data_IF_144771930523
#
_entry.id   IF_144771930523
#
_cell.length_a   1.000
_cell.length_b   1.000
_cell.length_c   1.000
_cell.angle_alpha   90.00
_cell.angle_beta   90.00
_cell.angle_gamma   90.00
#
_symmetry.space_group_name_H-M   'P 1'
#
loop_
_entity.id
_entity.type
_entity.pdbx_description
1 polymer ?
#
# COMPACT_ATOMS: atom_id res chain seq x y z
N UNK A 1 -3.05 -2.12 -24.28
CA UNK A 1 -1.91 -0.79 -24.51
C UNK A 1 -0.66 -1.05 -24.75
N UNK A 2 -0.34 0.25 -25.53
CA UNK A 2 0.96 -0.12 -26.56
C UNK A 2 2.02 -0.50 -25.26
N UNK A 3 3.11 -1.62 -25.95
CA UNK A 3 4.30 -1.93 -25.41
C UNK A 3 5.39 -0.91 -24.89
N UNK A 4 4.63 -0.22 -24.35
CA UNK A 4 6.18 0.84 -23.65
C UNK A 4 7.25 0.27 -22.85
N UNK A 5 8.37 -0.22 -24.32
CA UNK A 5 9.33 -1.30 -23.94
C UNK A 5 10.17 -0.80 -22.39
N UNK A 6 10.07 0.51 -22.20
CA UNK A 6 11.16 0.86 -21.07
C UNK A 6 10.44 0.15 -19.64
N UNK A 7 8.76 0.12 -19.70
CA UNK A 7 8.43 -0.74 -18.33
C UNK A 7 8.51 -2.05 -18.14
N UNK A 8 9.53 -2.49 -19.25
CA UNK A 8 9.85 -3.80 -18.37
C UNK A 8 11.11 -4.00 -17.19
N UNK A 9 11.43 -2.32 -16.90
CA UNK A 9 12.69 -2.36 -16.01
C UNK A 9 11.53 -3.12 -14.70
N UNK A 10 10.16 -2.48 -14.28
CA UNK A 10 9.33 -3.19 -13.34
C UNK A 10 9.09 -4.58 -13.57
N UNK A 11 9.59 -5.43 -14.27
CA UNK A 11 9.55 -6.84 -14.09
C UNK A 11 10.55 -7.30 -12.98
N UNK A 12 11.73 -6.00 -12.93
CA UNK A 12 12.73 -6.97 -12.04
C UNK A 12 12.15 -6.72 -10.11
N UNK A 13 12.70 -7.87 -9.18
CA UNK A 13 12.15 -8.13 -8.25
C UNK A 13 12.97 -6.44 -7.39
N UNK A 14 13.87 -5.99 -7.50
CA UNK A 14 14.50 -4.70 -6.88
C UNK A 14 12.95 -3.51 -6.87
N UNK A 15 12.80 -3.54 -8.43
CA UNK A 15 11.90 -2.38 -8.60
C UNK A 15 10.69 -2.44 -8.10
N UNK A 16 9.97 -4.03 -8.04
CA UNK A 16 8.94 -4.04 -6.81
C UNK A 16 9.25 -4.02 -5.78
N UNK A 17 10.63 -4.17 -5.00
CA UNK A 17 10.47 -4.30 -3.90
C UNK A 17 10.35 -2.62 -3.14
N UNK A 18 10.95 -1.78 -4.34
CA UNK A 18 11.06 -0.17 -3.70
C UNK A 18 9.46 0.22 -3.59
N UNK A 19 8.52 -0.34 -5.19
CA UNK A 19 6.97 -0.03 -5.05
C UNK A 19 6.59 -0.94 -3.54
N UNK A 20 6.93 -2.10 -3.12
CA UNK A 20 5.96 -2.77 -2.02
C UNK A 20 6.34 -1.49 -0.90
N UNK A 21 7.70 -1.00 -0.58
CA UNK A 21 7.60 0.07 0.41
C UNK A 21 6.73 1.16 0.64
N UNK A 22 6.03 1.55 -0.51
CA UNK A 22 5.06 2.68 -0.58
C UNK A 22 3.31 2.24 -0.78
N UNK A 23 3.51 0.63 -0.42
CA UNK A 23 2.01 0.44 -0.01
C UNK A 23 1.82 -0.25 1.57
N UNK A 24 0.34 -0.39 1.98
CA UNK A 24 0.29 -0.85 3.51
C UNK A 24 1.25 -2.00 3.82
N UNK A 25 1.34 -2.16 5.09
CA UNK A 25 1.93 -3.26 5.15
C UNK A 25 1.15 -4.48 5.36
N UNK A 26 -0.28 -4.54 5.23
CA UNK A 26 -0.63 -6.05 5.23
C UNK A 26 -1.09 -6.36 3.67
N UNK A 27 -0.55 -5.61 2.69
CA UNK A 27 -0.83 -5.60 1.37
C UNK A 27 0.59 -6.36 1.49
N UNK A 28 1.79 -5.83 1.62
CA UNK A 28 3.17 -6.64 1.63
C UNK A 28 3.25 -7.37 1.97
N UNK A 29 2.90 -7.87 3.20
CA UNK A 29 2.61 -9.18 3.81
C UNK A 29 2.03 -10.37 2.88
N UNK A 30 0.98 -10.26 1.73
CA UNK A 30 0.00 -10.78 1.25
C UNK A 30 0.58 -10.88 0.17
N UNK A 31 1.22 -9.96 -0.30
CA UNK A 31 2.56 -10.26 -1.64
C UNK A 31 3.74 -11.16 -1.31
N UNK A 32 3.98 -10.89 -0.30
CA UNK A 32 4.98 -11.79 0.19
C UNK A 32 4.69 -13.23 0.21
N UNK A 33 3.41 -13.31 0.85
CA UNK A 33 2.84 -14.96 0.79
C UNK A 33 2.76 -15.50 -0.57
N UNK A 34 2.02 -14.66 -1.26
CA UNK A 34 2.16 -14.54 -2.98
C UNK A 34 3.21 -15.19 -3.37
N UNK A 35 3.88 -14.13 -3.50
CA UNK A 35 5.32 -14.93 -4.46
C UNK A 35 6.34 -15.87 -3.46
N UNK A 36 6.12 -16.30 -2.38
CA UNK A 36 6.70 -17.81 -1.64
C UNK A 36 6.19 -18.45 -2.58
N UNK A 37 4.22 -18.57 -2.46
CA UNK A 37 4.07 -19.92 -2.88
C UNK A 37 4.34 -20.32 -4.55
N UNK A 38 4.69 -18.93 -5.42
CA UNK A 38 5.34 -18.97 -6.56
C UNK A 38 6.60 -19.57 -6.64
N UNK A 39 7.49 -19.00 -5.81
CA UNK A 39 8.54 -19.84 -5.59
C UNK A 39 8.52 -21.26 -5.70
N UNK A 40 7.55 -21.75 -4.22
CA UNK A 40 7.86 -23.07 -3.59
C UNK A 40 7.10 -24.08 -4.63
N UNK A 41 6.52 -23.53 -5.75
CA UNK A 41 6.05 -24.20 -7.32
C UNK A 41 6.93 -24.14 -7.95
N UNK A 42 8.22 -23.49 -7.94
CA UNK A 42 9.12 -23.68 -8.67
C UNK A 42 9.07 -22.57 -10.06
N UNK A 43 8.26 -21.30 -9.85
CA UNK A 43 7.45 -20.46 -10.84
C UNK A 43 8.64 -19.38 -10.42
N UNK A 44 9.25 -18.39 -11.09
CA UNK A 44 10.19 -17.57 -11.66
C UNK A 44 9.15 -16.23 -10.64
N UNK A 45 9.87 -15.44 -9.91
CA UNK A 45 9.45 -14.04 -9.01
C UNK A 45 8.50 -13.41 -10.06
N UNK A 46 7.32 -13.58 -9.66
CA UNK A 46 6.22 -12.51 -10.53
C UNK A 46 6.39 -11.37 -10.98
N UNK A 47 6.10 -10.51 -12.54
CA UNK A 47 6.66 -9.75 -13.73
C UNK A 47 5.56 -8.51 -13.09
N UNK A 48 6.09 -7.70 -13.42
CA UNK A 48 5.37 -6.34 -12.80
C UNK A 48 3.65 -6.42 -13.51
N UNK A 49 3.21 -7.15 -14.25
CA UNK A 49 1.94 -7.26 -14.57
C UNK A 49 1.20 -8.15 -13.28
N UNK A 50 1.78 -8.55 -12.94
CA UNK A 50 1.41 -9.59 -11.98
C UNK A 50 0.93 -8.90 -10.56
N UNK A 51 2.09 -7.85 -10.43
CA UNK A 51 1.93 -7.19 -9.09
C UNK A 51 0.96 -5.95 -9.31
N UNK A 52 0.92 -5.44 -10.81
CA UNK A 52 -0.53 -4.26 -10.92
C UNK A 52 -1.57 -5.05 -10.85
N UNK A 53 -1.85 -5.90 -10.97
CA UNK A 53 -3.25 -7.06 -11.21
C UNK A 53 -3.17 -7.05 -9.82
N UNK A 54 -2.68 -7.61 -8.85
CA UNK A 54 -2.84 -7.77 -7.45
C UNK A 54 -3.02 -6.19 -6.30
N UNK A 55 -2.22 -5.51 -6.91
CA UNK A 55 -2.34 -3.67 -6.65
C UNK A 55 -3.51 -3.32 -6.85
N UNK A 56 -4.22 -3.24 -7.96
CA UNK A 56 -5.84 -3.05 -8.44
C UNK A 56 -6.63 -3.68 -7.36
N UNK A 57 -6.40 -5.20 -7.23
CA UNK A 57 -7.36 -5.89 -6.81
C UNK A 57 -7.76 -5.70 -5.07
N UNK A 58 -6.19 -5.27 -4.59
CA UNK A 58 -6.09 -5.23 -3.01
C UNK A 58 -6.97 -3.94 -2.28
N UNK A 59 -6.78 -2.81 -3.81
CA UNK A 59 -6.92 -1.86 -3.77
C UNK A 59 -8.57 -1.48 -3.72
N UNK A 60 -9.32 -2.72 -4.76
CA UNK A 60 -10.56 -3.16 -4.53
C UNK A 60 -11.34 -3.65 -3.65
N UNK A 61 -10.35 -4.61 -2.57
CA UNK A 61 -10.93 -5.25 -1.35
C UNK A 61 -10.89 -4.39 -0.70
N UNK A 62 -9.94 -3.40 -0.33
CA UNK A 62 -10.11 -2.32 0.47
C UNK A 62 -10.70 -1.09 0.62
N UNK A 63 -10.95 -0.99 -0.17
CA UNK A 63 -11.86 -0.13 -1.01
C UNK A 63 -13.78 -0.42 -0.82
N UNK A 64 -13.70 -1.93 -0.53
CA UNK A 64 -15.40 -2.53 -0.59
C UNK A 64 -15.83 -2.08 0.41
N UNK A 65 -17.00 -0.84 -0.11
CA UNK A 65 -17.90 -0.18 0.55
C UNK A 65 -18.74 -1.20 1.64
N UNK A 66 -18.99 -2.31 1.56
CA UNK A 66 -19.51 -3.52 2.16
C UNK A 66 -18.67 -3.68 3.68
N UNK A 67 -17.59 -4.50 3.44
CA UNK A 67 -16.94 -5.04 4.11
C UNK A 67 -15.50 -4.55 4.40
N UNK A 68 -15.46 -3.60 3.94
CA UNK A 68 -13.59 -3.11 3.93
C UNK A 68 -13.80 -2.98 5.82
N UNK A 69 -12.39 -2.44 5.81
CA UNK A 69 -12.47 -2.10 7.69
C UNK A 69 -12.85 -0.91 7.86
N UNK A 70 -12.70 0.29 6.59
CA UNK A 70 -13.25 1.66 6.86
C UNK A 70 -15.16 1.88 6.77
N UNK A 71 -15.49 0.54 5.89
CA UNK A 71 -17.29 0.73 6.27
C UNK A 71 -17.22 0.44 7.17
N UNK A 72 -17.12 -0.87 8.11
CA UNK A 72 -17.05 -1.74 8.75
C UNK A 72 -16.53 -0.83 10.33
N UNK A 73 -15.75 0.30 10.32
CA UNK A 73 -15.72 0.82 11.48
C UNK A 73 -16.25 1.95 11.83
N UNK A 74 -17.56 1.86 10.74
CA UNK A 74 -18.60 3.25 10.99
C UNK A 74 -17.60 4.61 10.81
N UNK A 75 -17.32 5.69 9.28
CA UNK A 75 -16.64 6.47 9.18
C UNK A 75 -16.53 7.42 10.03
N UNK A 76 -16.06 7.74 10.82
CA UNK A 76 -15.71 8.30 12.09
C UNK A 76 -14.64 9.36 11.87
N UNK A 77 -14.38 9.80 10.71
CA UNK A 77 -13.27 10.56 10.20
C UNK A 77 -14.57 11.63 9.59
N UNK A 78 -15.42 12.76 10.20
CA UNK A 78 -15.69 13.33 9.45
C UNK A 78 -14.96 14.28 8.76
N UNK A 79 -14.83 14.57 7.71
CA UNK A 79 -13.65 15.51 6.77
C UNK A 79 -13.78 16.67 7.37
N UNK A 80 -12.92 17.45 8.42
CA UNK A 80 -12.88 18.70 9.05
C UNK A 80 -12.69 19.08 10.19
N UNK A 81 -11.87 18.31 11.15
CA UNK A 81 -11.35 18.14 12.26
C UNK A 81 -9.74 18.57 11.89
N UNK A 82 -9.78 20.11 11.82
CA UNK A 82 -8.13 20.39 11.33
C UNK A 82 -7.74 20.04 12.97
N UNK A 83 -6.28 19.41 12.76
CA UNK A 83 -5.50 18.99 13.91
C UNK A 83 -5.06 21.02 14.30
N UNK A 84 -5.82 21.29 14.99
CA UNK A 84 -5.31 22.79 15.83
C UNK A 84 -4.05 21.52 16.46
N UNK A 85 -2.75 22.23 16.26
CA UNK A 85 -1.17 21.67 16.80
C UNK A 85 -1.63 22.95 18.38
N UNK A 86 -1.41 22.15 18.99
CA UNK A 86 -1.38 22.60 20.42
C UNK A 86 -0.45 23.49 20.80
N UNK A 87 0.19 24.32 20.26
CA UNK A 87 0.33 25.89 20.67
C UNK A 87 0.82 25.32 22.33
N UNK A 88 1.34 24.87 22.96
CA UNK A 88 2.08 25.36 24.30
C UNK A 88 2.71 25.98 24.58
N UNK A 89 2.92 27.13 24.30
CA UNK A 89 3.77 28.35 24.65
C UNK A 89 4.15 27.91 26.29
N UNK A 90 5.67 27.59 26.16
CA UNK A 90 6.28 27.54 27.30
C UNK A 90 7.04 28.78 27.67
N UNK A 91 6.17 29.23 28.31
CA UNK A 91 6.49 30.16 29.18
C UNK A 91 8.05 30.00 30.55
N UNK A 92 8.93 31.06 30.08
CA UNK A 92 10.57 30.84 30.22
C UNK A 92 10.35 31.57 31.74
N UNK A 93 11.16 30.97 32.48
CA UNK A 93 11.22 31.62 33.63
C UNK A 93 12.38 32.63 34.18
N UNK A 94 11.77 34.01 34.22
CA UNK A 94 12.95 34.92 34.95
C UNK A 94 12.23 36.42 35.49
N UNK A 95 12.75 36.42 36.68
CA UNK A 95 13.44 36.55 37.31
C UNK A 95 12.99 36.89 38.90
#
# INVERSE_FOLDING_TARGET
MPHVQGLKVLDDCEENQRLLQKLPDWATTRWNCYVTKELDAGNPYPGFKKFSDFVAEEARIACNPISSLHALKGGDETPGKEKKRLKVNILATSV
#
